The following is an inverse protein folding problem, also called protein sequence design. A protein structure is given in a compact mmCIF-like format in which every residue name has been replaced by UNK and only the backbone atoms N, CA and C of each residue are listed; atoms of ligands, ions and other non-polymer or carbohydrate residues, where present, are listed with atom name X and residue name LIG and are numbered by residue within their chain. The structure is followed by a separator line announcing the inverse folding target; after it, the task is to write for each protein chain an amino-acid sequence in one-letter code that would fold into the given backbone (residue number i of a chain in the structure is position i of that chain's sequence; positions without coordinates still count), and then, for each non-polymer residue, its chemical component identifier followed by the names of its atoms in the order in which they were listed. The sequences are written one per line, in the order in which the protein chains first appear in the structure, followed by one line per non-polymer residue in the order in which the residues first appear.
data_IF_490283786565
#
_entry.id   IF_490283786565
#
_cell.length_a   1.000
_cell.length_b   1.000
_cell.length_c   1.000
_cell.angle_alpha   90.00
_cell.angle_beta   90.00
_cell.angle_gamma   90.00
#
_symmetry.space_group_name_H-M   'P 1'
#
loop_
_entity.id
_entity.type
_entity.pdbx_description
1 polymer ?
#
# COMPACT_ATOMS: atom_id res chain seq x y z
N UNK A 1 -11.31 -5.88 12.19
CA UNK A 1 -11.00 -5.19 11.40
C UNK A 1 -10.80 -3.69 11.98
N UNK A 2 -12.67 -3.45 12.27
CA UNK A 2 -12.99 -2.08 13.21
C UNK A 2 -12.20 -1.76 14.45
N UNK A 3 -11.72 -2.67 15.20
CA UNK A 3 -11.08 -2.26 16.64
C UNK A 3 -9.21 -2.35 16.09
N UNK A 4 -9.18 -2.63 15.05
CA UNK A 4 -7.97 -2.52 14.30
C UNK A 4 -7.55 -1.31 13.91
N UNK A 5 -8.42 -0.84 13.26
CA UNK A 5 -8.60 0.52 13.25
C UNK A 5 -8.55 1.37 13.90
N UNK A 6 -9.59 1.48 15.21
CA UNK A 6 -9.64 2.48 16.28
C UNK A 6 -8.10 2.39 17.24
N UNK A 7 -7.54 1.50 17.15
CA UNK A 7 -5.81 1.03 17.84
C UNK A 7 -5.50 1.99 17.18
N UNK A 8 -5.16 1.37 15.69
CA UNK A 8 -3.94 2.05 15.01
C UNK A 8 -4.36 3.25 15.11
N UNK A 9 -5.17 4.21 15.04
CA UNK A 9 -5.65 5.89 14.77
C UNK A 9 -5.41 6.51 16.42
N UNK A 10 -5.40 5.47 17.59
CA UNK A 10 -4.81 6.30 18.80
C UNK A 10 -3.22 5.99 19.02
N UNK A 11 -2.52 4.81 18.26
CA UNK A 11 -1.21 4.95 18.02
C UNK A 11 -1.00 5.86 17.17
N UNK A 12 -1.49 6.20 16.45
CA UNK A 12 -1.29 6.88 15.46
C UNK A 12 -1.24 8.19 15.67
N UNK A 13 -2.30 9.21 16.61
CA UNK A 13 -2.07 10.33 17.38
C UNK A 13 -1.11 10.23 18.11
N UNK A 14 -1.07 9.10 19.07
CA UNK A 14 0.06 9.02 20.10
C UNK A 14 1.72 9.50 19.54
N UNK A 15 1.81 9.03 18.43
CA UNK A 15 3.09 9.60 17.55
C UNK A 15 2.86 10.86 17.02
N UNK A 16 2.08 11.98 16.88
CA UNK A 16 1.89 13.14 16.29
C UNK A 16 2.18 12.73 14.91
N UNK A 17 0.94 11.22 14.42
CA UNK A 17 1.13 11.17 12.92
C UNK A 17 1.15 12.69 11.72
N UNK A 18 1.92 12.65 11.34
CA UNK A 18 1.48 13.83 9.99
C UNK A 18 0.42 13.44 8.98
N UNK A 19 -0.67 13.94 9.39
CA UNK A 19 -1.72 13.97 8.34
C UNK A 19 -1.72 14.77 7.09
N UNK A 20 -0.51 14.69 6.10
CA UNK A 20 -0.72 15.60 4.60
C UNK A 20 -0.22 14.27 4.29
N UNK A 21 -0.34 14.33 2.51
CA UNK A 21 -0.02 13.99 1.40
C UNK A 21 1.04 12.78 1.27
N UNK A 22 1.67 13.34 2.02
CA UNK A 22 2.93 12.61 2.28
C UNK A 22 2.80 11.18 3.02
N UNK A 23 1.98 11.34 4.34
CA UNK A 23 1.70 10.20 4.99
C UNK A 23 0.63 9.04 4.25
N UNK A 24 -0.12 10.15 3.05
CA UNK A 24 -1.63 9.48 2.26
C UNK A 24 -0.51 8.32 1.62
N UNK A 25 0.37 8.50 0.62
CA UNK A 25 1.55 8.42 -0.14
C UNK A 25 2.03 6.92 0.44
N UNK A 26 2.09 7.07 1.84
CA UNK A 26 3.03 6.12 2.53
C UNK A 26 1.83 4.74 2.40
N UNK A 27 0.44 5.17 3.50
CA UNK A 27 -0.18 4.25 3.62
C UNK A 27 -1.14 3.57 2.51
N UNK A 28 -0.91 4.52 0.98
CA UNK A 28 -1.35 4.00 -0.28
C UNK A 28 -0.48 2.57 -0.43
N UNK A 29 1.10 2.56 -0.15
CA UNK A 29 2.11 1.40 -0.25
C UNK A 29 1.61 0.30 0.50
N UNK A 30 1.02 0.98 1.88
CA UNK A 30 0.72 -0.41 2.48
C UNK A 30 -0.72 -0.84 2.34
N UNK A 31 -2.00 -0.35 1.73
CA UNK A 31 -2.58 -0.77 1.10
C UNK A 31 -2.48 -1.79 -0.68
N UNK A 32 -1.92 -1.33 -0.89
CA UNK A 32 -1.19 -2.47 -2.19
C UNK A 32 -1.15 -3.75 -1.60
N UNK A 33 -0.13 -3.65 -0.55
CA UNK A 33 0.73 -4.63 -0.48
C UNK A 33 -0.24 -5.70 0.10
N UNK A 34 -1.74 -5.24 1.26
CA UNK A 34 -2.70 -6.57 1.24
C UNK A 34 -2.97 -7.03 0.43
N UNK A 35 -3.46 -6.56 -0.88
CA UNK A 35 -3.78 -7.23 -2.26
C UNK A 35 -2.82 -8.07 -2.72
N UNK A 36 -1.47 -7.74 -2.92
CA UNK A 36 -0.13 -8.26 -3.40
C UNK A 36 0.07 -9.85 -2.75
N UNK A 37 -0.08 -9.83 -0.97
CA UNK A 37 0.35 -10.96 -0.34
C UNK A 37 -1.32 -11.72 -0.44
N UNK A 38 -2.12 -11.27 -0.61
CA UNK A 38 -3.35 -11.91 -0.61
C UNK A 38 -3.58 -13.07 -1.91
N UNK A 39 -2.96 -12.54 -3.08
CA UNK A 39 -3.44 -13.36 -4.27
C UNK A 39 -2.14 -14.44 -4.22
N UNK A 40 -0.64 -13.75 -3.46
CA UNK A 40 0.28 -15.25 -3.58
C UNK A 40 -0.36 -16.06 -2.50
N UNK A 41 -0.96 -15.88 -1.74
CA UNK A 41 -1.52 -16.49 -0.78
C UNK A 41 -2.92 -17.66 -1.48
N UNK A 42 -3.26 -16.88 -2.08
CA UNK A 42 -4.57 -17.75 -2.88
C UNK A 42 -4.24 -18.69 -4.48
N UNK A 43 -3.00 -18.38 -4.47
CA UNK A 43 -2.03 -19.26 -5.34
C UNK A 43 -1.62 -20.29 -4.70
N UNK A 44 -1.15 -19.94 -3.33
CA UNK A 44 -0.81 -21.38 -2.63
C UNK A 44 0.71 -21.33 -2.22
N UNK A 45 1.16 -19.93 -2.80
CA UNK A 45 2.69 -19.75 -3.02
C UNK A 45 2.78 -19.97 -1.28
N UNK A 46 2.80 -19.71 -0.37
CA UNK A 46 3.43 -19.53 0.86
C UNK A 46 2.59 -20.80 1.85
N UNK A 47 3.86 -21.39 2.47
CA UNK A 47 3.95 -22.56 3.50
C UNK A 47 2.75 -22.77 4.34
N UNK A 48 2.37 -23.54 4.03
CA UNK A 48 0.96 -23.70 4.78
C UNK A 48 1.03 -23.85 6.50
N UNK A 49 2.25 -23.89 6.77
CA UNK A 49 2.48 -22.94 8.78
C UNK A 49 2.05 -21.79 9.05
N UNK A 50 2.14 -21.14 7.57
CA UNK A 50 2.12 -19.18 7.81
C UNK A 50 1.10 -18.78 7.30
N UNK A 51 0.43 -19.80 5.99
CA UNK A 51 -0.44 -18.68 5.25
C UNK A 51 -1.73 -18.16 5.53
N UNK A 52 -2.14 -18.72 6.74
CA UNK A 52 -2.83 -18.56 7.67
C UNK A 52 -3.08 -17.17 8.49
N UNK A 53 -1.58 -16.74 8.49
CA UNK A 53 -1.41 -15.39 8.44
C UNK A 53 -1.90 -14.16 7.51
N UNK A 54 -1.97 -14.62 6.35
CA UNK A 54 -2.26 -14.00 5.36
C UNK A 54 -3.79 -14.26 4.69
N UNK A 55 -4.52 -14.88 5.79
CA UNK A 55 -6.17 -15.14 5.25
C UNK A 55 -6.76 -13.90 6.09
N UNK A 56 -7.82 -13.27 5.41
CA UNK A 56 -8.40 -12.50 6.52
C UNK A 56 -9.47 -13.02 7.29
N UNK A 57 -9.81 -12.13 8.72
CA UNK A 57 -9.25 -11.03 8.93
C UNK A 57 -7.43 -10.98 8.94
N UNK A 58 -6.86 -11.74 9.64
CA UNK A 58 -5.62 -12.11 10.56
C UNK A 58 -4.58 -11.12 9.40
N UNK A 59 -4.48 -11.03 8.03
CA UNK A 59 -3.57 -10.35 7.02
C UNK A 59 -3.84 -9.14 7.67
N UNK A 60 -4.86 -8.28 7.85
CA UNK A 60 -4.91 -7.45 8.40
C UNK A 60 -4.40 -6.48 9.67
N UNK A 61 -4.78 -7.93 11.23
CA UNK A 61 -3.51 -7.31 12.42
C UNK A 61 -1.92 -7.60 11.59
N UNK A 62 -1.68 -8.20 10.97
CA UNK A 62 -0.32 -9.23 10.47
C UNK A 62 0.14 -7.46 10.10
N UNK A 63 -0.54 -7.09 8.97
CA UNK A 63 0.48 -6.10 8.30
C UNK A 63 0.23 -5.00 9.22
N UNK A 64 -1.22 -4.80 10.51
CA UNK A 64 -0.95 -3.58 10.90
C UNK A 64 0.47 -3.68 11.85
N UNK A 65 0.53 -4.62 12.56
CA UNK A 65 2.07 -4.61 13.17
C UNK A 65 2.92 -4.40 12.44
N UNK A 66 3.03 -4.60 11.16
CA UNK A 66 4.68 -4.40 10.36
C UNK A 66 4.36 -2.80 10.23
N UNK A 67 3.25 -2.09 10.11
CA UNK A 67 3.07 -0.80 9.46
C UNK A 67 3.39 -0.10 10.85
N UNK A 68 2.99 -0.45 12.13
CA UNK A 68 3.17 0.03 13.66
C UNK A 68 4.84 -0.23 14.26
N UNK A 69 5.49 -1.25 13.84
CA UNK A 69 6.84 -1.41 13.94
C UNK A 69 7.77 -0.66 12.93
N UNK A 70 7.53 -0.57 11.68
CA UNK A 70 7.95 0.12 10.70
C UNK A 70 8.02 1.88 11.04
N UNK A 71 7.09 2.30 11.48
CA UNK A 71 6.27 3.64 11.31
C UNK A 71 7.45 3.61 13.26
N UNK A 72 7.16 3.15 14.15
CA UNK A 72 7.50 3.28 15.59
C UNK A 72 9.31 3.08 15.27
N UNK A 73 9.74 2.23 14.72
CA UNK A 73 11.79 2.42 14.67
C UNK A 73 11.68 3.70 13.69
N UNK A 74 11.08 3.78 12.53
CA UNK A 74 11.46 5.51 12.08
C UNK A 74 11.48 6.02 12.56
N UNK A 75 10.54 6.48 13.41
CA UNK A 75 10.28 7.55 13.86
C UNK A 75 11.21 7.86 15.39
N UNK A 76 11.47 6.89 15.97
CA UNK A 76 12.29 6.26 17.06
C UNK A 76 13.72 6.75 16.93
N UNK A 77 14.09 6.09 15.82
CA UNK A 77 15.95 5.61 15.27
C UNK A 77 16.43 7.09 14.52
N UNK A 78 15.64 7.19 13.31
CA UNK A 78 15.86 7.99 12.84
C UNK A 78 15.12 10.10 12.63
N UNK A 79 13.86 9.81 13.15
CA UNK A 79 13.20 11.33 13.46
C UNK A 79 13.85 11.91 14.71
N UNK A 80 15.06 11.80 15.07
CA UNK A 80 16.16 12.70 15.95
C UNK A 80 16.44 13.71 14.75
N UNK A 81 16.85 13.43 13.29
CA UNK A 81 17.35 14.28 12.94
C UNK A 81 16.19 15.13 11.85
N UNK A 82 15.39 14.76 11.97
CA UNK A 82 14.15 15.47 11.14
C UNK A 82 14.27 17.01 11.25
N UNK A 83 14.32 17.66 10.21
CA UNK A 83 14.18 19.26 9.92
C UNK A 83 16.13 19.74 10.07
N UNK A 84 17.12 18.89 10.86
CA UNK A 84 17.78 19.11 10.52
C UNK A 84 18.05 19.77 8.81
N UNK A 85 18.73 20.95 8.95
CA UNK A 85 19.19 21.50 7.24
C UNK A 85 20.98 21.34 7.47
N UNK A 86 21.79 20.49 7.89
CA UNK A 86 22.87 19.61 7.74
C UNK A 86 22.89 18.53 7.31
N UNK A 87 23.22 18.39 6.00
CA UNK A 87 23.54 17.57 4.99
C UNK A 87 23.97 16.08 5.99
N UNK A 88 25.21 16.25 6.76
CA UNK A 88 25.67 15.13 7.37
C UNK A 88 24.39 14.62 8.39
N UNK A 89 23.31 15.10 9.23
CA UNK A 89 22.71 14.73 9.61
C UNK A 89 21.37 13.93 8.82
N UNK A 90 20.87 14.50 7.38
CA UNK A 90 20.38 13.82 6.63
C UNK A 90 20.76 12.94 5.67
N UNK A 91 22.45 12.63 5.89
CA UNK A 91 22.87 11.45 5.36
C UNK A 91 22.58 10.03 6.76
N UNK A 92 22.97 10.89 7.44
CA UNK A 92 22.71 9.30 9.31
C UNK A 92 21.48 9.07 9.21
N UNK A 93 20.73 10.41 8.77
CA UNK A 93 19.11 9.60 8.49
C UNK A 93 18.60 8.59 7.80
N UNK A 94 19.26 8.51 6.38
CA UNK A 94 19.05 8.06 5.19
C UNK A 94 19.88 6.62 5.28
N UNK A 95 20.81 6.89 6.23
CA UNK A 95 21.60 5.43 6.23
C UNK A 95 21.43 4.35 7.77
N UNK A 96 20.40 5.39 8.35
CA UNK A 96 20.32 4.71 10.00
C UNK A 96 18.37 3.86 9.08
N UNK A 97 18.10 4.62 8.27
CA UNK A 97 16.91 3.93 8.12
C UNK A 97 16.83 2.78 6.82
N UNK A 98 17.92 3.06 6.03
CA UNK A 98 18.42 1.82 5.36
C UNK A 98 18.75 0.57 6.27
N UNK A 99 19.66 0.73 6.67
CA UNK A 99 20.32 -0.36 7.38
C UNK A 99 19.23 -0.87 8.52
N UNK A 100 18.56 -0.53 8.92
CA UNK A 100 17.11 -0.87 9.99
C UNK A 100 15.98 -1.77 8.96
N UNK A 101 15.38 -0.61 8.03
CA UNK A 101 14.13 -0.93 7.69
C UNK A 101 15.04 -2.30 6.94
N UNK A 102 16.16 -2.29 5.82
CA UNK A 102 16.81 -3.32 5.07
C UNK A 102 16.69 -4.55 5.95
N UNK A 103 17.47 -4.76 7.42
CA UNK A 103 17.28 -5.36 8.43
C UNK A 103 15.24 -6.24 8.59
N UNK A 104 14.80 -5.42 8.78
CA UNK A 104 13.36 -5.23 9.01
C UNK A 104 12.94 -6.42 7.59
N UNK A 105 13.26 -5.73 6.58
CA UNK A 105 12.58 -6.05 5.04
C UNK A 105 13.16 -7.59 4.60
N UNK A 106 14.13 -7.73 5.87
CA UNK A 106 15.23 -8.97 5.61
C UNK A 106 14.22 -10.39 6.33
N UNK A 107 14.01 -9.74 7.85
CA UNK A 107 13.14 -10.69 8.78
C UNK A 107 11.77 -10.81 8.14
N UNK A 108 11.10 -10.02 7.16
CA UNK A 108 9.91 -10.25 6.70
C UNK A 108 10.40 -11.41 4.89
N UNK A 109 11.05 -10.82 4.48
CA UNK A 109 11.34 -11.99 3.33
C UNK A 109 11.22 -13.36 3.97
N UNK A 110 12.67 -13.70 4.84
CA UNK A 110 12.98 -14.59 5.87
C UNK A 110 11.59 -15.58 6.04
N UNK A 111 10.68 -14.85 7.16
CA UNK A 111 9.39 -15.24 7.65
C UNK A 111 8.35 -15.50 6.46
N UNK A 112 8.57 -14.91 5.19
CA UNK A 112 7.24 -15.19 4.29
C UNK A 112 7.85 -15.88 3.25
N UNK A 113 8.89 -15.61 2.34
CA UNK A 113 8.94 -15.85 0.74
C UNK A 113 10.36 -17.26 1.07
N UNK A 114 11.01 -17.16 2.21
CA UNK A 114 12.05 -18.33 2.13
C UNK A 114 11.93 -19.95 2.37
N UNK A 115 10.37 -20.06 2.86
CA UNK A 115 9.87 -20.77 3.54
C UNK A 115 9.00 -21.55 2.27
N UNK A 116 8.35 -20.70 1.77
CA UNK A 116 7.89 -21.43 0.21
C UNK A 116 8.34 -21.85 -1.16
N UNK A 117 10.00 -21.55 -1.07
CA UNK A 117 10.78 -22.50 -1.51
C UNK A 117 10.35 -24.43 -1.20
N UNK A 118 10.09 -24.69 0.06
CA UNK A 118 9.91 -25.94 0.29
C UNK A 118 8.51 -26.62 0.40
N UNK A 119 7.68 -25.79 -0.06
CA UNK A 119 6.45 -25.96 -0.38
C UNK A 119 5.90 -26.17 -1.66
N UNK A 120 6.67 -25.58 -2.64
CA UNK A 120 6.77 -26.13 -4.38
C UNK A 120 8.31 -26.33 -5.23
N UNK A 121 8.37 -27.21 -5.00
CA UNK A 121 9.87 -27.56 -5.82
C UNK A 121 9.78 -27.24 -7.02
N UNK A 122 8.92 -26.71 -7.38
CA UNK A 122 9.03 -25.91 -9.00
C UNK A 122 9.42 -24.64 -8.87
N UNK A 123 9.01 -24.11 -8.12
CA UNK A 123 9.67 -22.51 -7.34
C UNK A 123 11.10 -22.65 -7.43
N UNK A 124 11.55 -21.94 -8.52
CA UNK A 124 13.68 -21.93 -8.74
C UNK A 124 13.91 -20.84 -8.02
N UNK A 125 14.64 -21.76 -6.41
CA UNK A 125 15.18 -20.71 -5.29
C UNK A 125 15.80 -19.64 -5.83
N UNK A 126 15.73 -19.24 -7.03
CA UNK A 126 17.06 -18.15 -7.81
C UNK A 126 15.74 -16.94 -7.94
N UNK A 127 14.24 -17.02 -8.02
CA UNK A 127 13.49 -16.11 -7.81
C UNK A 127 12.93 -15.72 -6.42
N UNK A 128 13.49 -16.51 -5.15
CA UNK A 128 13.47 -16.52 -3.91
C UNK A 128 14.37 -15.41 -3.96
N UNK A 129 15.65 -15.64 -4.04
CA UNK A 129 16.63 -15.48 -4.01
C UNK A 129 16.66 -13.64 -4.28
N UNK A 130 17.08 -13.66 -5.53
CA UNK A 130 16.36 -12.23 -6.20
C UNK A 130 15.83 -11.63 -5.48
N UNK A 131 14.33 -11.92 -5.14
CA UNK A 131 13.22 -10.73 -5.09
C UNK A 131 13.46 -9.68 -3.63
N UNK A 132 14.72 -10.85 -2.78
CA UNK A 132 14.97 -9.45 -1.66
C UNK A 132 16.05 -8.20 -1.96
N UNK A 133 17.23 -8.78 -2.78
CA UNK A 133 17.84 -7.81 -3.48
C UNK A 133 17.19 -6.60 -4.36
N UNK A 134 16.15 -7.36 -5.13
CA UNK A 134 15.16 -6.20 -5.99
C UNK A 134 14.24 -5.37 -5.05
N UNK A 135 14.09 -5.57 -3.73
CA UNK A 135 12.77 -5.03 -2.56
C UNK A 135 13.94 -4.22 -2.21
N UNK A 136 15.20 -4.86 -1.88
CA UNK A 136 16.03 -3.80 -1.16
C UNK A 136 16.66 -2.40 -1.78
N UNK A 137 17.05 -2.76 -3.46
CA UNK A 137 17.22 -2.01 -3.97
C UNK A 137 16.18 -0.75 -4.10
N UNK A 138 14.59 -1.33 -4.28
CA UNK A 138 13.60 -0.60 -4.60
C UNK A 138 13.55 0.71 -2.36
N UNK A 139 13.51 -0.34 -1.61
CA UNK A 139 13.89 0.68 -0.18
C UNK A 139 15.00 1.66 -0.39
N UNK A 140 15.96 1.44 -0.86
CA UNK A 140 16.67 2.55 -0.70
C UNK A 140 16.18 4.11 -1.99
N UNK A 141 15.77 3.41 -3.30
CA UNK A 141 15.95 4.15 -3.83
C UNK A 141 14.58 5.05 -3.21
N UNK A 142 13.79 4.65 -2.73
CA UNK A 142 12.48 5.49 -1.98
C UNK A 142 13.52 6.10 -1.01
N UNK A 143 13.92 5.94 -0.11
CA UNK A 143 14.62 6.55 1.07
C UNK A 143 14.98 7.75 0.27
N UNK A 144 15.90 7.59 -0.48
CA UNK A 144 16.87 8.77 -1.36
C UNK A 144 15.73 9.99 -2.15
N UNK A 145 14.73 9.43 -2.80
CA UNK A 145 13.75 10.35 -3.01
C UNK A 145 13.01 11.01 -2.45
N UNK A 146 12.64 10.46 -1.23
CA UNK A 146 11.76 11.20 -0.19
C UNK A 146 12.96 11.87 1.10
N UNK A 147 14.10 11.97 0.86
CA UNK A 147 14.69 12.19 1.83
C UNK A 147 14.53 13.98 2.61
N UNK A 148 13.47 14.59 1.77
CA UNK A 148 13.07 15.55 2.54
C UNK A 148 11.69 15.39 3.39
N UNK A 149 11.21 14.55 3.37
CA UNK A 149 10.06 14.02 4.05
C UNK A 149 10.53 13.38 6.15
N UNK A 150 9.15 13.41 6.71
CA UNK A 150 10.04 12.81 8.08
C UNK A 150 10.33 11.66 7.74
N UNK A 151 11.19 11.39 8.86
CA UNK A 151 11.42 9.95 9.13
C UNK A 151 10.50 8.56 9.01
N UNK A 152 9.23 9.11 9.98
CA UNK A 152 8.04 8.73 10.35
C UNK A 152 7.76 8.01 8.77
N UNK A 153 7.42 9.08 7.69
CA UNK A 153 6.29 9.37 6.60
C UNK A 153 7.33 8.24 5.82
N UNK A 154 8.99 8.63 5.29
CA UNK A 154 9.73 8.19 4.82
C UNK A 154 10.08 6.62 5.02
N UNK A 155 10.20 6.36 6.32
CA UNK A 155 10.32 4.82 6.32
C UNK A 155 9.01 4.26 6.33
N UNK A 156 7.95 4.18 5.98
CA UNK A 156 6.57 3.67 5.91
C UNK A 156 6.43 3.86 4.38
N UNK A 157 6.52 4.54 3.78
CA UNK A 157 6.71 4.42 2.28
C UNK A 157 7.60 3.39 1.53
N UNK A 158 8.61 3.63 2.23
CA UNK A 158 10.02 3.11 1.64
C UNK A 158 9.85 1.17 1.88
N UNK A 159 9.60 0.79 3.23
CA UNK A 159 9.16 -0.35 3.52
C UNK A 159 7.81 -0.73 2.99
N UNK A 160 6.92 -0.18 2.99
CA UNK A 160 5.40 -0.69 1.84
C UNK A 160 5.89 -1.30 0.56
N UNK A 161 6.58 0.03 0.09
CA UNK A 161 7.02 -0.19 -1.08
C UNK A 161 7.98 -1.23 -1.46
N UNK A 162 9.01 -1.35 -1.00
CA UNK A 162 9.89 -2.81 -1.07
C UNK A 162 8.75 -4.35 -0.52
N UNK A 163 8.08 -4.43 0.20
CA UNK A 163 7.63 -5.27 0.33
C UNK A 163 6.35 -5.81 -0.42
N UNK A 164 5.57 -4.05 -0.80
CA UNK A 164 5.24 -4.60 -2.33
C UNK A 164 5.73 -5.51 -3.86
N UNK A 165 6.94 -4.40 -3.87
CA UNK A 165 7.34 -4.86 -4.92
C UNK A 165 8.26 -6.52 -4.75
N UNK A 166 8.23 -6.80 -3.70
CA UNK A 166 9.39 -8.22 -3.37
C UNK A 166 7.84 -9.08 -3.56
N UNK A 167 6.20 -8.98 -3.17
CA UNK A 167 5.79 -9.82 -4.02
C UNK A 167 5.22 -9.75 -5.11
N UNK A 168 5.12 -8.57 -5.88
CA UNK A 168 4.69 -8.90 -7.45
C UNK A 168 5.77 -9.43 -8.41
N UNK A 169 7.42 -9.11 -7.72
CA UNK A 169 8.29 -10.08 -8.43
C UNK A 169 8.03 -11.39 -8.21
N UNK A 170 6.85 -12.29 -7.41
CA UNK A 170 6.59 -13.20 -7.51
C UNK A 170 5.68 -13.85 -8.32
N UNK A 171 4.41 -12.34 -8.50
CA UNK A 171 3.35 -12.32 -9.18
C UNK A 171 4.21 -12.60 -10.80
N UNK A 172 4.95 -11.60 -11.23
CA UNK A 172 5.87 -12.06 -12.12
C UNK A 172 6.23 -13.55 -12.93
N UNK A 173 6.90 -14.08 -11.36
CA UNK A 173 6.98 -15.39 -11.68
C UNK A 173 5.84 -16.04 -12.37
N UNK A 174 4.77 -16.13 -10.87
CA UNK A 174 4.19 -17.03 -11.41
C UNK A 174 3.27 -16.77 -13.02
N UNK A 175 3.10 -15.90 -13.72
CA UNK A 175 3.20 -15.36 -15.13
C UNK A 175 3.73 -16.24 -16.09
N UNK A 176 5.28 -16.00 -15.77
CA UNK A 176 6.06 -16.56 -16.72
C UNK A 176 6.61 -18.15 -16.41
N UNK A 177 6.44 -18.52 -15.33
CA UNK A 177 6.13 -20.26 -14.85
C UNK A 177 5.10 -20.57 -13.57
N UNK A 178 4.23 -20.89 -14.14
CA UNK A 178 3.27 -21.20 -13.01
C UNK A 178 3.97 -22.28 -12.18
N UNK A 179 3.42 -22.41 -11.08
CA UNK A 179 3.71 -23.45 -10.06
C UNK A 179 1.97 -24.01 -9.80
N UNK A 180 2.82 -25.85 -9.70
CA UNK A 180 1.44 -26.37 -9.12
C UNK A 180 0.34 -25.68 -7.85
N UNK A 181 -0.91 -25.48 -8.50
CA UNK A 181 -1.59 -25.22 -7.05
C UNK A 181 -2.20 -26.52 -6.19
N UNK A 182 -1.86 -26.65 -5.28
CA UNK A 182 -2.68 -27.64 -4.14
C UNK A 182 -4.63 -28.24 -4.90
N UNK A 183 -4.98 -27.38 -5.38
CA UNK A 183 -6.33 -28.20 -5.99
C UNK A 183 -6.09 -28.62 -6.87
N UNK A 184 -4.82 -28.97 -7.87
CA UNK A 184 -4.71 -29.87 -8.87
C UNK A 184 -5.06 -28.81 -10.16
N UNK A 185 -5.18 -27.68 -10.10
CA UNK A 185 -5.46 -26.58 -11.42
C UNK A 185 -4.10 -26.02 -12.12
N UNK A 186 -4.08 -27.29 -13.13
CA UNK A 186 -3.22 -26.72 -14.12
C UNK A 186 -3.55 -25.73 -15.03
N UNK A 187 -3.02 -24.25 -14.89
CA UNK A 187 -3.39 -23.12 -15.37
C UNK A 187 -2.25 -23.08 -16.81
N UNK A 188 -2.74 -23.92 -17.87
CA UNK A 188 -1.95 -24.05 -19.01
C UNK A 188 -2.12 -22.75 -19.62
N UNK A 189 -2.65 -21.72 -19.44
CA UNK A 189 -2.58 -20.03 -20.06
C UNK A 189 -3.18 -19.08 -19.15
N UNK A 190 -2.80 -18.34 -18.94
CA UNK A 190 -3.12 -17.47 -18.07
C UNK A 190 -3.39 -16.35 -19.28
N UNK A 191 -4.96 -15.85 -19.59
CA UNK A 191 -5.49 -14.80 -19.94
C UNK A 191 -5.08 -14.00 -19.81
N UNK A 192 -4.69 -12.67 -20.00
CA UNK A 192 -4.27 -11.44 -19.88
C UNK A 192 -5.07 -10.20 -19.84
N UNK A 193 -6.00 -10.86 -20.49
CA UNK A 193 -7.38 -9.89 -21.08
C UNK A 193 -7.96 -9.39 -19.90
N UNK A 194 -8.55 -10.26 -18.55
CA UNK A 194 -8.87 -10.30 -17.52
C UNK A 194 -8.14 -8.60 -16.74
N UNK A 195 -7.18 -8.73 -16.97
CA UNK A 195 -6.49 -7.09 -16.67
C UNK A 195 -6.39 -6.04 -17.57
N UNK A 196 -6.83 -6.20 -18.51
CA UNK A 196 -7.44 -4.72 -19.24
C UNK A 196 -8.74 -4.21 -18.90
N UNK A 197 -9.47 -5.58 -17.60
CA UNK A 197 -11.09 -4.87 -17.58
C UNK A 197 -10.78 -4.44 -16.04
N UNK A 198 -9.85 -4.91 -15.22
CA UNK A 198 -9.72 -4.60 -13.89
C UNK A 198 -9.16 -3.72 -13.55
N UNK A 199 -8.47 -3.26 -14.62
CA UNK A 199 -7.16 -2.00 -14.81
C UNK A 199 -7.42 -1.22 -15.48
N UNK A 200 -8.02 -1.53 -16.56
CA UNK A 200 -8.12 -0.40 -17.95
C UNK A 200 -9.38 0.41 -17.70
N UNK A 201 -10.81 -0.14 -17.33
CA UNK A 201 -11.76 0.34 -17.22
C UNK A 201 -11.86 1.19 -15.65
N UNK A 202 -11.30 1.37 -14.70
CA UNK A 202 -10.58 2.05 -13.21
C UNK A 202 -10.33 2.87 -14.01
N UNK A 203 -9.12 2.88 -14.94
CA UNK A 203 -7.77 3.91 -15.20
C UNK A 203 -8.92 4.91 -15.88
N UNK A 204 -9.68 4.51 -16.89
CA UNK A 204 -10.81 5.21 -18.09
C UNK A 204 -11.47 6.03 -17.06
N UNK A 205 -12.04 5.92 -16.35
CA UNK A 205 -12.78 6.58 -14.99
C UNK A 205 -12.05 7.56 -14.39
N UNK A 206 -11.13 6.88 -13.66
CA UNK A 206 -10.02 8.16 -12.96
C UNK A 206 -9.47 9.21 -13.60
N UNK A 207 -9.08 8.92 -15.17
CA UNK A 207 -8.82 9.59 -16.18
C UNK A 207 -9.78 10.91 -16.29
N UNK A 208 -11.51 10.54 -16.71
CA UNK A 208 -12.38 10.86 -17.10
C UNK A 208 -12.35 11.94 -15.61
N UNK A 209 -12.81 11.53 -14.62
CA UNK A 209 -12.96 12.31 -13.50
C UNK A 209 -11.49 13.39 -12.78
N UNK A 210 -10.51 12.96 -13.39
CA UNK A 210 -9.55 13.38 -13.13
C UNK A 210 -9.38 15.34 -14.19
N UNK A 211 -9.68 14.62 -15.71
CA UNK A 211 -10.14 15.69 -17.02
C UNK A 211 -11.50 16.64 -16.00
N UNK A 212 -12.47 16.59 -15.40
CA UNK A 212 -13.29 16.76 -15.06
C UNK A 212 -13.23 17.70 -13.92
N UNK A 213 -12.48 17.58 -12.72
CA UNK A 213 -11.82 18.11 -11.47
C UNK A 213 -10.84 19.55 -12.04
N UNK A 214 -9.70 18.92 -13.02
CA UNK A 214 -8.39 19.75 -13.34
C UNK A 214 -8.50 20.92 -13.17
N UNK A 215 -9.48 21.83 -13.85
CA UNK A 215 -9.23 23.53 -13.75
C UNK A 215 -9.45 23.78 -12.96
N UNK A 216 -10.74 23.33 -11.99
CA UNK A 216 -11.11 23.62 -10.27
C UNK A 216 -9.68 23.73 -9.78
N UNK A 217 -9.18 22.56 -9.39
CA UNK A 217 -8.05 22.43 -9.17
C UNK A 217 -7.26 23.38 -9.10
N UNK A 218 -6.47 23.49 -10.38
CA UNK A 218 -5.32 24.58 -10.99
C UNK A 218 -5.83 26.01 -10.21
N UNK A 219 -7.30 26.42 -10.07
CA UNK A 219 -7.65 27.55 -9.55
C UNK A 219 -7.60 27.52 -7.71
N UNK A 220 -7.84 26.36 -7.67
CA UNK A 220 -7.60 26.16 -5.83
C UNK A 220 -5.99 26.25 -5.80
N UNK A 221 -5.28 25.60 -6.08
CA UNK A 221 -3.94 25.83 -6.31
C UNK A 221 -3.65 26.98 -5.87
N UNK A 222 -4.06 27.90 -6.70
CA UNK A 222 -3.36 29.83 -7.15
C UNK A 222 -3.62 30.46 -5.67
N UNK A 223 -4.86 29.84 -4.75
CA UNK A 223 -5.10 30.41 -3.80
C UNK A 223 -4.49 29.37 -2.17
N UNK A 224 -3.31 28.38 -2.57
CA UNK A 224 -2.12 28.09 -1.49
C UNK A 224 -3.48 27.04 -0.53
N UNK A 225 -4.92 27.10 -1.13
CA UNK A 225 -5.49 26.08 -0.68
C UNK A 225 -6.10 25.04 -1.45
N UNK A 226 -6.05 23.48 -0.93
CA UNK A 226 -6.23 22.37 -2.02
C UNK A 226 -7.02 21.22 -1.10
N UNK A 227 -8.67 21.71 -1.38
CA UNK A 227 -9.40 20.87 -0.48
C UNK A 227 -9.34 19.30 -0.63
N UNK A 228 -9.36 18.98 0.49
CA UNK A 228 -9.49 17.11 0.94
C UNK A 228 -7.81 17.03 1.20
N UNK A 229 -6.75 17.95 0.72
CA UNK A 229 -5.58 17.99 0.73
C UNK A 229 -4.90 18.92 2.53
N UNK A 230 -4.54 18.26 3.14
CA UNK A 230 -3.99 18.83 4.48
C UNK A 230 -2.58 19.42 4.35
N UNK A 231 -2.29 20.72 4.43
CA UNK A 231 -0.38 21.49 4.64
C UNK A 231 0.50 20.54 5.10
N UNK A 232 1.06 20.71 4.30
CA UNK A 232 2.40 19.76 4.91
C UNK A 232 2.54 20.15 6.13
N UNK A 233 3.04 18.98 7.33
CA UNK A 233 3.48 19.12 8.56
C UNK A 233 2.33 19.18 9.87
N UNK A 234 1.02 19.64 8.66
CA UNK A 234 0.07 19.28 9.45
C UNK A 234 -0.39 18.03 10.42
N UNK A 235 -0.50 18.15 11.89
CA UNK A 235 -0.85 16.31 12.37
C UNK A 235 -2.13 16.44 12.55
N UNK A 236 -2.32 14.80 12.49
CA UNK A 236 -3.90 14.41 13.04
C UNK A 236 -4.83 15.34 14.14
N UNK A 237 -3.94 15.52 14.83
CA UNK A 237 -4.33 16.06 16.50
C UNK A 237 -4.89 17.42 15.70
N UNK A 238 -3.72 18.53 15.40
CA UNK A 238 -3.89 19.56 14.67
C UNK A 238 -5.47 20.09 13.86
N UNK A 239 -5.36 18.58 12.72
CA UNK A 239 -6.08 18.82 12.26
C UNK A 239 -8.45 18.65 12.75
N UNK A 240 -7.92 17.50 13.56
CA UNK A 240 -9.06 17.48 14.65
C UNK A 240 -9.52 18.50 15.44
N UNK A 241 -8.47 19.35 16.30
CA UNK A 241 -8.69 20.25 16.95
C UNK A 241 -9.32 21.39 16.09
N UNK A 242 -8.73 21.88 14.96
CA UNK A 242 -9.42 22.75 13.98
C UNK A 242 -10.66 22.51 13.51
N UNK A 243 -11.49 20.92 13.29
CA UNK A 243 -12.60 20.97 13.22
C UNK A 243 -13.56 21.59 12.26
N UNK A 244 -14.96 21.91 12.92
CA UNK A 244 -15.33 22.81 12.19
C UNK A 244 -15.15 24.43 10.94
N UNK A 245 -13.86 24.83 11.95
CA UNK A 245 -13.42 25.82 11.00
C UNK A 245 -13.27 26.22 9.72
N UNK A 246 -12.18 24.66 9.07
CA UNK A 246 -12.11 24.42 8.09
C UNK A 246 -12.96 23.80 7.04
N UNK A 247 -14.06 23.41 7.82
CA UNK A 247 -15.17 23.09 6.80
C UNK A 247 -16.07 24.48 6.14
N UNK A 248 -15.44 24.70 6.87
CA UNK A 248 -16.61 26.94 6.52
C UNK A 248 -15.72 27.41 5.36
N UNK A 249 -14.96 27.16 4.75
CA UNK A 249 -14.20 27.58 4.03
C UNK A 249 -14.32 28.05 2.66
N UNK A 250 -15.10 28.99 2.09
CA UNK A 250 -15.56 29.22 1.11
C UNK A 250 -15.13 28.18 -0.14
N UNK A 251 -13.60 28.26 0.01
CA UNK A 251 -13.06 27.18 -0.88
C UNK A 251 -13.72 25.92 -0.95
N UNK A 252 -13.87 25.75 -0.04
CA UNK A 252 -14.71 24.17 0.37
C UNK A 252 -15.83 24.22 -0.55
N UNK A 253 -16.84 25.08 -0.69
CA UNK A 253 -17.83 24.57 -1.61
C UNK A 253 -17.76 24.85 -2.77
N UNK A 254 -16.68 25.67 -3.48
CA UNK A 254 -16.26 25.80 -5.06
C UNK A 254 -15.51 24.27 -4.91
N UNK A 255 -15.05 23.25 -4.31
CA UNK A 255 -13.87 22.47 -4.65
C UNK A 255 -14.20 21.14 -4.62
N UNK A 256 -15.97 20.67 -4.41
CA UNK A 256 -16.66 19.43 -5.02
C UNK A 256 -15.98 18.72 -6.59
N UNK A 257 -16.11 19.77 -6.98
CA UNK A 257 -15.59 19.40 -8.72
C UNK A 257 -13.76 19.28 -8.51
N UNK A 258 -13.03 20.15 -7.93
CA UNK A 258 -11.52 20.25 -7.75
C UNK A 258 -11.27 18.73 -6.60
N UNK A 259 -11.94 18.26 -6.27
CA UNK A 259 -11.55 17.04 -5.20
C UNK A 259 -11.54 16.14 -6.27
N UNK A 260 -12.36 15.84 -7.73
CA UNK A 260 -12.20 14.68 -8.74
C UNK A 260 -11.02 14.28 -9.13
N UNK A 261 -10.08 16.00 -9.05
CA UNK A 261 -8.23 16.03 -9.68
C UNK A 261 -7.69 15.23 -8.44
N UNK A 262 -7.92 15.51 -7.09
CA UNK A 262 -6.86 14.74 -5.94
C UNK A 262 -6.90 13.61 -6.36
N UNK A 263 -5.64 13.43 -6.34
CA UNK A 263 -4.32 12.16 -6.27
C UNK A 263 -5.25 11.22 -5.44
N UNK A 264 -5.74 11.42 -4.24
CA UNK A 264 -6.48 10.65 -3.34
C UNK A 264 -7.53 9.63 -3.64
N UNK A 265 -8.52 10.93 -3.98
CA UNK A 265 -9.70 10.54 -4.30
C UNK A 265 -9.93 9.48 -5.40
N UNK A 266 -8.76 9.76 -6.99
CA UNK A 266 -8.69 8.89 -7.80
C UNK A 266 -8.34 7.65 -7.00
N UNK A 267 -7.07 7.32 -6.36
CA UNK A 267 -6.65 6.20 -5.94
C UNK A 267 -7.61 5.33 -4.77
N UNK A 268 -8.58 5.89 -4.25
CA UNK A 268 -9.67 5.12 -3.72
C UNK A 268 -10.66 4.70 -4.81
N UNK A 269 -11.26 5.77 -5.36
CA UNK A 269 -12.14 5.33 -6.60
C UNK A 269 -11.48 3.97 -7.77
N UNK A 270 -10.49 4.06 -7.88
CA UNK A 270 -9.57 3.28 -8.05
C UNK A 270 -9.67 2.05 -7.78
N UNK A 271 -8.87 1.86 -6.87
CA UNK A 271 -8.77 1.11 -5.70
C UNK A 271 -10.64 0.07 -5.76
N UNK A 272 -11.57 0.98 -5.73
CA UNK A 272 -12.75 0.29 -5.30
C UNK A 272 -13.40 -0.14 -6.66
N UNK A 273 -12.88 0.38 -8.08
CA UNK A 273 -13.41 0.03 -8.95
C UNK A 273 -12.42 -1.67 -9.23
N UNK A 274 -11.32 -1.76 -9.25
CA UNK A 274 -10.41 -2.57 -9.18
C UNK A 274 -11.00 -3.48 -8.56
N UNK A 275 -11.55 -3.78 -7.39
CA UNK A 275 -12.26 -4.88 -6.57
C UNK A 275 -13.33 -5.00 -6.60
N UNK A 276 -13.96 -4.19 -7.21
CA UNK A 276 -15.25 -4.16 -8.20
C UNK A 276 -15.71 -5.59 -9.07
N UNK A 277 -14.20 -4.85 -10.15
CA UNK A 277 -14.11 -5.64 -11.29
C UNK A 277 -13.22 -7.22 -11.07
N UNK A 278 -12.53 -6.87 -10.15
CA UNK A 278 -11.62 -8.20 -9.93
C UNK A 278 -12.86 -9.19 -9.58
N UNK A 279 -14.07 -8.72 -8.58
CA UNK A 279 -14.63 -9.65 -8.17
C UNK A 279 -15.73 -10.03 -9.29
N UNK A 280 -16.66 -9.37 -9.67
CA UNK A 280 -17.09 -9.75 -11.48
C UNK A 280 -16.20 -10.66 -12.07
N UNK A 281 -14.91 -10.47 -12.67
CA UNK A 281 -14.47 -11.19 -13.71
C UNK A 281 -14.34 -12.54 -12.72
N UNK A 282 -13.63 -12.81 -11.29
CA UNK A 282 -13.32 -14.16 -11.24
C UNK A 282 -14.93 -14.61 -10.63
N UNK A 283 -15.57 -14.17 -10.26
CA UNK A 283 -16.76 -15.09 -10.57
C UNK A 283 -17.56 -15.65 -11.44
N UNK A 284 -17.75 -14.29 -12.37
CA UNK A 284 -18.87 -14.36 -13.39
C UNK A 284 -18.41 -15.23 -14.45
N UNK A 285 -16.77 -14.75 -14.77
CA UNK A 285 -16.21 -15.00 -15.63
C UNK A 285 -15.26 -16.81 -15.65
N UNK A 286 -14.88 -16.54 -14.39
CA UNK A 286 -13.88 -17.64 -14.39
C UNK A 286 -14.63 -19.00 -13.01
N UNK A 287 -15.79 -18.24 -12.56
CA UNK A 287 -16.61 -19.51 -11.61
C UNK A 287 -15.92 -19.18 -10.50
N UNK A 288 -15.23 -18.07 -9.96
CA UNK A 288 -14.36 -18.20 -8.53
C UNK A 288 -15.62 -18.63 -7.72
N UNK A 289 -15.78 -19.23 -5.93
CA UNK A 289 -16.13 -19.07 -5.21
C UNK A 289 -15.84 -17.45 -4.37
N UNK A 290 -16.91 -17.23 -3.84
CA UNK A 290 -16.84 -15.84 -3.12
C UNK A 290 -16.31 -16.72 -1.64
N UNK A 291 -15.08 -16.29 -1.31
CA UNK A 291 -14.47 -16.64 0.44
C UNK A 291 -15.34 -15.67 1.54
N UNK A 292 -15.46 -14.30 1.34
CA UNK A 292 -16.14 -13.62 2.19
C UNK A 292 -17.71 -14.17 2.63
N UNK A 293 -17.99 -14.65 3.60
CA UNK A 293 -19.49 -15.09 4.20
C UNK A 293 -20.40 -13.84 3.94
N UNK A 294 -20.03 -12.28 4.13
CA UNK A 294 -20.86 -11.39 3.78
C UNK A 294 -21.39 -10.94 2.60
N UNK A 295 -19.92 -11.37 1.54
CA UNK A 295 -20.57 -11.10 -0.23
C UNK A 295 -20.77 -11.90 -0.68
N UNK A 296 -21.34 -13.35 0.11
CA UNK A 296 -21.26 -14.84 -0.49
C UNK A 296 -22.81 -14.43 -0.30
N UNK A 297 -23.56 -14.29 0.74
CA UNK A 297 -24.42 -13.90 1.28
C UNK A 297 -25.63 -12.77 0.46
N UNK A 298 -24.91 -12.19 -0.31
CA UNK A 298 -25.49 -10.28 -1.14
C UNK A 298 -25.45 -11.35 -2.95
N UNK A 299 -24.40 -12.12 -2.92
CA UNK A 299 -23.87 -12.85 -4.27
C UNK A 299 -25.56 -14.18 -5.03
N UNK A 300 -25.75 -14.99 -3.46
CA UNK A 300 -26.83 -15.87 -3.88
C UNK A 300 -28.56 -15.07 -3.58
#
# INVERSE_FOLDING_TARGET
VLLCVVVLQAIFRKMNLPADDRMMYALIAWVILAPVLRVLEDSDFFNSDIDWLLISPIIHIHLAIWLVTTGFISHKLAGKWDGSKEDTDREISRTVLFVILGFLLFLHWALLYQPSYSTHPDISMYWIIFSFPVALYCLFFVIVRTADWPALTRGLIAFGSAASVMGLFHWFQFIDSPWQQESGRLVESQPLWPVLIVLGLPAIVCIYLYRYGKDDARHIKLTDYQPGVLPAGITLKAWEDAGEKVSQHPVEQLSRKALMANPMVLAMVFGQLCDGFATMVGIDLFGYGEKHPVSDAVIQ
#
